data_IF_969155802224
#
_entry.id   IF_969155802224
#
_cell.length_a   1.000
_cell.length_b   1.000
_cell.length_c   1.000
_cell.angle_alpha   90.00
_cell.angle_beta   90.00
_cell.angle_gamma   90.00
#
_symmetry.space_group_name_H-M   'P 1'
#
loop_
_entity.id
_entity.type
_entity.pdbx_description
1 polymer ?
#
# COMPACT_ATOMS: atom_id res chain seq x y z
N UNK A 1 13.27 15.87 19.94
CA UNK A 1 13.63 15.62 18.59
C UNK A 1 12.40 15.73 17.71
N UNK A 2 12.11 16.12 16.98
CA UNK A 2 10.40 16.44 16.12
C UNK A 2 10.58 16.39 14.63
N UNK A 3 10.10 15.93 14.16
CA UNK A 3 9.94 15.62 12.61
C UNK A 3 8.10 15.28 11.98
N UNK A 4 7.81 15.70 11.08
CA UNK A 4 6.57 15.82 10.61
C UNK A 4 6.64 15.18 8.52
N UNK A 5 6.22 13.92 8.49
CA UNK A 5 6.02 13.94 7.67
C UNK A 5 4.75 12.92 6.61
N UNK A 6 4.55 12.99 5.46
CA UNK A 6 3.78 12.58 4.57
C UNK A 6 3.70 11.80 3.33
N UNK A 7 3.04 10.70 3.38
CA UNK A 7 2.97 9.39 2.43
C UNK A 7 1.68 9.17 1.96
N UNK A 8 1.68 8.73 0.60
CA UNK A 8 0.63 8.36 -0.16
C UNK A 8 0.36 6.18 0.00
N UNK A 9 -1.13 6.56 -0.11
CA UNK A 9 -1.17 4.86 0.25
C UNK A 9 -0.97 4.51 -0.87
N UNK A 10 -1.56 2.80 -1.43
CA UNK A 10 -0.50 2.64 -2.19
C UNK A 10 -2.37 1.24 -3.23
N UNK A 11 -1.91 1.41 -4.18
CA UNK A 11 -2.54 0.31 -5.26
C UNK A 11 -1.39 -0.92 -5.15
N UNK A 12 -1.67 -2.54 -5.22
CA UNK A 12 -0.71 -3.41 -5.38
C UNK A 12 -1.40 -3.60 -6.73
N UNK A 13 -0.22 -3.58 -7.85
CA UNK A 13 -0.02 -3.94 -8.96
C UNK A 13 0.10 -5.55 -9.13
N UNK A 14 1.51 -5.88 -8.93
CA UNK A 14 1.34 -7.38 -8.72
C UNK A 14 1.87 -7.34 -7.07
N UNK A 15 0.77 -7.81 -6.16
CA UNK A 15 0.51 -8.29 -4.68
C UNK A 15 1.61 -9.18 -4.50
N UNK A 16 2.17 -9.08 -2.91
CA UNK A 16 2.78 -10.36 -2.15
C UNK A 16 1.23 -11.02 -1.33
N UNK A 17 1.57 -11.84 -1.19
CA UNK A 17 -0.08 -12.62 -0.58
C UNK A 17 1.07 -13.81 0.24
N UNK A 18 0.77 -13.89 1.33
CA UNK A 18 1.12 -14.93 2.71
C UNK A 18 3.21 -14.08 2.87
N UNK A 19 3.02 -14.23 4.49
CA UNK A 19 4.33 -13.63 5.02
C UNK A 19 5.54 -15.40 5.58
N UNK A 20 6.61 -15.11 4.79
CA UNK A 20 7.61 -16.09 5.17
C UNK A 20 7.46 -15.60 6.96
N UNK A 21 8.12 -14.68 7.23
CA UNK A 21 8.23 -14.35 8.41
C UNK A 21 6.92 -13.35 9.00
N UNK A 22 6.37 -13.48 9.98
CA UNK A 22 5.70 -12.77 10.42
C UNK A 22 6.18 -11.35 10.99
N UNK A 23 6.79 -11.71 12.37
CA UNK A 23 7.26 -10.53 13.04
C UNK A 23 8.14 -9.26 12.15
N UNK A 24 8.51 -9.50 11.33
CA UNK A 24 9.63 -8.84 10.46
C UNK A 24 9.31 -8.42 9.01
N UNK A 25 7.37 -8.98 9.15
CA UNK A 25 6.53 -8.72 7.74
C UNK A 25 7.61 -9.32 6.33
N UNK A 26 8.27 -10.27 6.65
CA UNK A 26 9.10 -10.56 5.17
C UNK A 26 8.26 -11.51 4.62
N UNK A 27 7.29 -11.00 3.14
CA UNK A 27 6.76 -11.39 2.09
C UNK A 27 6.85 -12.78 1.84
N UNK A 28 6.67 -13.76 0.78
CA UNK A 28 6.95 -14.76 0.41
C UNK A 28 7.26 -14.07 -0.76
N UNK A 29 7.32 -13.52 -1.66
CA UNK A 29 7.70 -13.16 -2.91
C UNK A 29 7.68 -11.46 -2.79
N UNK A 30 8.16 -11.15 -4.26
CA UNK A 30 8.45 -9.71 -4.60
C UNK A 30 6.81 -9.30 -4.58
N UNK A 31 6.90 -7.89 -5.17
CA UNK A 31 5.57 -7.19 -5.38
C UNK A 31 5.53 -5.62 -5.42
N UNK A 32 5.27 -5.47 -7.06
CA UNK A 32 5.23 -4.23 -7.34
C UNK A 32 3.64 -3.05 -7.26
N UNK A 33 3.85 -1.68 -6.89
CA UNK A 33 2.86 -1.24 -6.75
C UNK A 33 2.63 0.07 -7.22
N UNK A 34 1.09 1.14 -7.22
CA UNK A 34 1.94 2.68 -7.80
C UNK A 34 1.63 3.10 -6.06
N UNK A 35 1.58 4.30 -6.19
CA UNK A 35 1.08 5.11 -4.86
C UNK A 35 -0.13 6.13 -5.42
N UNK A 36 -1.35 6.05 -4.39
CA UNK A 36 -2.02 7.10 -5.30
C UNK A 36 -2.59 8.36 -4.66
N UNK A 37 -2.17 9.67 -5.09
CA UNK A 37 -2.36 11.10 -4.98
C UNK A 37 -3.99 11.25 -4.99
N UNK A 38 -4.51 12.44 -4.32
CA UNK A 38 -4.01 13.09 -3.70
C UNK A 38 -4.10 12.38 -1.81
N UNK A 39 -4.69 11.37 -1.70
CA UNK A 39 -4.95 10.61 -0.62
C UNK A 39 -3.78 10.37 0.33
N UNK A 40 -3.35 11.02 1.06
CA UNK A 40 -2.49 10.39 2.18
C UNK A 40 -2.39 10.28 3.63
N UNK A 41 -1.79 10.11 4.05
CA UNK A 41 -1.58 10.10 5.74
C UNK A 41 -0.50 10.93 6.38
N UNK A 42 -0.41 11.91 6.78
CA UNK A 42 0.13 12.66 7.62
C UNK A 42 0.55 12.38 8.96
N UNK A 43 1.84 12.47 9.63
CA UNK A 43 2.69 11.60 10.67
C UNK A 43 3.51 12.76 11.59
N UNK A 44 2.90 13.00 12.84
CA UNK A 44 4.26 13.56 13.53
C UNK A 44 4.54 13.11 14.29
N UNK A 45 5.99 12.74 14.60
CA UNK A 45 6.97 12.61 15.78
C UNK A 45 7.31 13.09 16.68
N UNK A 46 7.69 13.04 17.69
CA UNK A 46 8.63 13.34 18.87
C UNK A 46 9.07 12.40 19.98
N UNK A 47 10.59 12.61 19.78
CA UNK A 47 11.25 11.75 20.81
C UNK A 47 12.02 12.39 21.95
N UNK A 48 11.29 12.56 23.10
CA UNK A 48 10.95 13.45 24.47
C UNK A 48 12.18 12.54 25.51
N UNK A 49 13.41 12.91 26.17
CA UNK A 49 14.16 12.66 26.72
C UNK A 49 13.39 12.28 28.20
N UNK A 50 12.30 13.52 28.71
CA UNK A 50 11.43 14.40 29.61
C UNK A 50 9.71 13.26 29.56
N UNK A 51 9.83 12.61 28.88
CA UNK A 51 8.66 11.83 28.64
C UNK A 51 8.86 10.49 29.51
N UNK A 52 7.34 10.27 30.33
CA UNK A 52 7.46 9.03 30.87
C UNK A 52 7.23 7.74 30.20
N UNK A 53 6.23 7.82 29.44
CA UNK A 53 5.59 6.47 27.99
C UNK A 53 5.44 7.61 26.98
N UNK A 54 5.65 6.17 25.99
CA UNK A 54 5.12 6.31 24.57
C UNK A 54 3.96 6.76 24.16
N UNK A 55 3.30 7.93 23.58
CA UNK A 55 2.08 7.96 23.19
C UNK A 55 1.36 7.65 21.72
N UNK A 56 0.65 6.84 21.57
CA UNK A 56 0.13 6.97 19.91
C UNK A 56 -0.86 6.99 19.72
N UNK A 57 -1.38 8.39 19.09
CA UNK A 57 -2.81 8.60 18.82
C UNK A 57 -2.93 8.57 17.03
N UNK A 58 -3.94 8.36 16.42
CA UNK A 58 -4.37 7.81 15.41
C UNK A 58 -5.93 8.37 14.80
N UNK A 59 -5.51 9.93 14.29
CA UNK A 59 -7.16 10.57 13.59
C UNK A 59 -7.63 10.59 14.98
N UNK A 60 -7.00 11.03 15.85
CA UNK A 60 -7.56 11.55 17.30
C UNK A 60 -8.10 10.46 18.40
N UNK A 61 -7.74 9.45 17.98
CA UNK A 61 -8.14 8.50 18.76
C UNK A 61 -6.47 7.91 19.49
N UNK A 62 -6.66 7.15 20.59
CA UNK A 62 -5.01 6.35 21.26
C UNK A 62 -5.52 4.88 20.81
N UNK A 63 -4.22 4.67 20.39
CA UNK A 63 -3.85 3.58 19.92
C UNK A 63 -3.48 2.67 21.15
N UNK A 64 -4.33 1.25 20.64
CA UNK A 64 -3.86 0.31 21.56
C UNK A 64 -3.55 -0.96 21.11
N UNK A 65 -3.48 -2.57 21.74
CA UNK A 65 -3.13 -3.35 21.31
C UNK A 65 -2.58 -3.53 20.06
N UNK A 66 -2.75 -4.80 19.38
CA UNK A 66 -2.04 -4.95 18.02
C UNK A 66 -1.48 -3.73 16.84
N UNK A 67 -2.65 -2.65 17.10
CA UNK A 67 -1.97 -1.78 16.55
C UNK A 67 -0.57 -1.00 17.10
N UNK A 68 -1.13 -0.57 18.89
CA UNK A 68 0.25 0.02 19.32
C UNK A 68 1.45 -1.05 19.29
N UNK A 69 1.42 -2.52 18.71
CA UNK A 69 2.00 -3.04 19.04
C UNK A 69 2.79 -2.63 17.56
N UNK A 70 2.80 -2.82 16.42
CA UNK A 70 3.01 -2.40 15.08
C UNK A 70 3.52 -1.35 14.98
N UNK A 71 3.24 0.02 15.21
CA UNK A 71 3.60 1.19 15.93
C UNK A 71 5.05 0.90 16.81
N UNK A 72 5.16 0.27 17.47
CA UNK A 72 6.19 0.18 18.87
C UNK A 72 7.26 -0.09 17.85
N UNK A 73 6.99 -1.64 17.03
CA UNK A 73 8.13 -2.22 16.49
C UNK A 73 9.02 -1.32 15.32
N UNK A 74 8.06 -0.22 14.96
CA UNK A 74 8.79 0.56 13.97
C UNK A 74 9.46 1.74 14.99
N UNK A 75 9.23 1.93 16.00
CA UNK A 75 9.63 3.19 16.80
C UNK A 75 11.23 2.35 16.97
N UNK A 76 10.89 1.43 17.96
CA UNK A 76 11.61 0.55 18.54
C UNK A 76 13.25 0.07 17.79
N UNK A 77 12.69 -0.14 16.42
CA UNK A 77 13.66 -0.20 14.84
C UNK A 77 14.56 1.09 15.51
N UNK A 78 14.25 2.24 14.75
CA UNK A 78 14.31 3.19 15.33
C UNK A 78 15.69 3.46 16.04
N UNK A 79 14.96 3.55 17.71
CA UNK A 79 15.59 4.06 18.79
C UNK A 79 17.01 3.04 18.38
N UNK A 80 16.86 1.56 17.84
CA UNK A 80 18.05 0.67 18.61
C UNK A 80 19.28 1.44 17.65
N UNK A 81 19.03 1.79 16.22
CA UNK A 81 19.48 2.34 15.20
C UNK A 81 20.08 3.32 15.19
N UNK A 82 19.50 4.38 16.06
CA UNK A 82 20.04 5.64 16.24
C UNK A 82 20.57 5.61 17.84
N UNK A 83 20.76 4.63 18.72
CA UNK A 83 21.08 4.43 20.14
C UNK A 83 20.60 5.38 20.89
N UNK A 84 19.48 5.30 21.17
CA UNK A 84 18.11 6.24 22.19
C UNK A 84 17.50 5.49 22.66
N UNK A 85 17.02 6.14 23.81
CA UNK A 85 15.81 5.63 24.46
C UNK A 85 14.75 6.20 24.69
N UNK A 86 14.58 7.60 24.61
CA UNK A 86 13.68 8.83 24.63
C UNK A 86 12.34 8.14 24.09
N UNK A 87 11.36 8.58 24.70
CA UNK A 87 10.21 8.02 24.76
C UNK A 87 9.22 9.15 23.48
N UNK A 88 8.42 8.07 22.83
CA UNK A 88 8.04 8.92 21.36
C UNK A 88 6.18 9.69 22.05
N UNK A 89 5.98 10.47 21.24
CA UNK A 89 4.78 11.57 21.01
C UNK A 89 4.61 11.21 19.65
N UNK A 90 3.92 10.65 19.45
CA UNK A 90 3.32 9.69 18.51
C UNK A 90 1.97 10.22 17.98
N UNK A 91 1.88 11.09 16.36
CA UNK A 91 0.21 11.82 16.15
C UNK A 91 -0.27 11.32 14.39
N UNK A 92 -0.82 10.78 13.89
CA UNK A 92 -1.00 10.25 12.54
C UNK A 92 -2.63 11.05 11.94
N UNK A 93 -2.31 11.26 10.98
CA UNK A 93 -4.05 11.75 10.60
C UNK A 93 -4.13 11.01 9.28
N UNK A 94 -5.24 10.83 8.87
CA UNK A 94 -5.59 9.99 7.02
C UNK A 94 -6.45 11.47 6.75
N UNK A 95 -6.25 11.60 5.25
CA UNK A 95 -7.09 12.21 4.90
C UNK A 95 -8.54 11.71 3.77
N UNK A 96 -8.27 10.81 4.23
CA UNK A 96 -9.37 9.68 3.49
C UNK A 96 -10.12 8.66 4.84
N UNK A 97 -11.10 8.25 4.63
CA UNK A 97 -11.90 7.08 5.32
C UNK A 97 -11.26 5.87 5.81
N UNK A 98 -10.49 5.70 6.57
CA UNK A 98 -9.94 3.98 7.15
C UNK A 98 -10.58 3.09 7.08
N UNK A 99 -10.09 1.66 7.23
CA UNK A 99 -10.90 0.18 6.90
C UNK A 99 -11.94 0.32 5.37
N UNK A 100 -11.54 1.26 4.51
CA UNK A 100 -12.25 0.86 3.50
C UNK A 100 -11.29 0.22 2.30
N UNK A 101 -10.58 -0.44 2.49
CA UNK A 101 -10.03 -1.26 1.72
C UNK A 101 -8.55 -0.76 0.70
N UNK A 102 -8.43 0.86 0.91
CA UNK A 102 -7.42 1.55 0.55
C UNK A 102 -6.20 1.88 1.00
N UNK A 103 -5.72 0.88 1.71
CA UNK A 103 -3.78 0.79 2.35
C UNK A 103 -3.65 1.80 3.50
N UNK A 104 -4.34 2.18 4.28
CA UNK A 104 -4.27 3.21 5.24
C UNK A 104 -3.01 2.20 6.34
N UNK A 105 -2.88 1.52 6.54
CA UNK A 105 -1.54 1.10 6.61
C UNK A 105 -0.57 1.24 6.12
N UNK A 106 -0.44 0.98 5.13
CA UNK A 106 0.49 1.32 3.89
C UNK A 106 0.97 2.79 4.10
N UNK A 107 0.09 3.67 4.03
CA UNK A 107 0.40 4.88 4.27
C UNK A 107 1.27 5.73 5.22
N UNK A 108 0.51 5.42 6.89
CA UNK A 108 0.69 5.40 7.87
C UNK A 108 1.91 4.70 8.42
N UNK A 109 2.64 3.70 8.37
CA UNK A 109 3.85 3.39 8.58
C UNK A 109 4.91 3.67 7.51
N UNK A 110 4.73 3.90 6.24
CA UNK A 110 5.59 4.87 5.75
C UNK A 110 5.78 6.21 5.88
N UNK A 111 4.70 6.79 6.05
CA UNK A 111 4.99 8.59 6.80
C UNK A 111 5.75 8.39 8.24
N UNK A 112 5.24 7.47 8.83
CA UNK A 112 6.09 7.10 10.60
C UNK A 112 7.10 6.98 10.55
N UNK A 113 7.45 5.82 9.01
CA UNK A 113 9.18 5.60 9.37
C UNK A 113 9.80 6.93 8.87
N UNK A 114 9.40 7.44 8.11
CA UNK A 114 10.13 8.90 7.52
C UNK A 114 10.54 9.85 8.42
N UNK A 115 9.00 9.78 9.81
CA UNK A 115 8.75 11.27 10.74
C UNK A 115 10.05 10.41 11.77
N UNK A 116 10.12 9.27 11.86
CA UNK A 116 10.65 9.02 13.16
C UNK A 116 12.15 9.12 12.79
N UNK A 117 12.58 8.49 11.52
CA UNK A 117 14.54 8.47 11.16
C UNK A 117 14.53 9.81 11.13
N UNK A 118 13.56 10.88 10.39
CA UNK A 118 14.20 12.45 10.59
C UNK A 118 14.53 12.89 11.86
N UNK A 119 13.55 12.28 13.15
CA UNK A 119 13.75 13.05 14.49
C UNK A 119 14.84 12.30 14.98
N UNK A 120 15.09 11.23 14.55
CA UNK A 120 15.94 10.50 15.46
C UNK A 120 17.60 11.22 14.59
N UNK A 121 17.25 11.88 13.60
CA UNK A 121 18.75 11.96 13.08
C UNK A 121 19.51 11.14 11.89
N UNK A 122 18.82 10.12 11.71
CA UNK A 122 19.37 9.13 11.02
C UNK A 122 19.38 9.62 9.36
N UNK A 123 20.62 9.25 9.19
CA UNK A 123 20.92 9.62 7.36
C UNK A 123 20.75 8.93 6.54
N UNK A 124 19.57 8.09 6.53
CA UNK A 124 19.17 7.25 5.70
C UNK A 124 18.14 7.32 4.24
N UNK A 125 18.75 7.06 3.24
CA UNK A 125 18.13 6.34 2.27
C UNK A 125 16.83 5.85 1.84
N UNK A 126 16.15 6.19 1.18
CA UNK A 126 14.50 5.54 1.08
C UNK A 126 14.56 4.20 1.19
N UNK A 127 15.16 3.33 0.25
CA UNK A 127 15.09 2.23 0.35
C UNK A 127 15.28 1.69 1.79
N UNK A 128 16.39 2.76 2.66
CA UNK A 128 16.77 1.36 3.87
C UNK A 128 15.53 1.78 4.87
N UNK A 129 14.64 3.42 4.80
CA UNK A 129 13.98 3.65 5.49
C UNK A 129 12.63 2.67 5.46
N UNK A 130 12.42 2.17 3.96
CA UNK A 130 11.61 1.36 3.74
C UNK A 130 11.48 -0.20 4.45
N UNK A 131 12.60 -0.91 4.64
CA UNK A 131 13.01 -1.83 5.47
C UNK A 131 12.17 -1.48 6.87
N UNK A 132 12.64 -0.36 7.26
CA UNK A 132 11.91 0.12 8.72
C UNK A 132 10.39 0.08 8.64
N UNK A 133 10.17 0.73 7.55
CA UNK A 133 8.55 0.81 7.56
C UNK A 133 8.02 -0.37 7.31
N UNK A 134 8.47 -1.43 6.77
CA UNK A 134 8.23 -2.74 6.33
C UNK A 134 7.59 -3.43 7.75
N UNK A 135 8.11 -3.29 8.91
CA UNK A 135 8.21 -3.98 10.27
C UNK A 135 6.57 -3.44 10.46
N UNK A 136 6.27 -2.13 10.50
CA UNK A 136 4.93 -1.99 10.90
C UNK A 136 3.72 -2.25 9.40
N UNK A 137 4.08 -2.66 8.55
CA UNK A 137 3.17 -3.09 6.96
C UNK A 137 4.55 -3.62 6.13
N UNK A 138 4.21 -4.29 5.62
CA UNK A 138 5.14 -4.50 4.36
C UNK A 138 4.98 -4.14 3.26
N UNK A 139 3.61 -3.57 3.20
CA UNK A 139 3.00 -2.76 1.90
C UNK A 139 3.43 -1.35 1.89
N UNK A 140 3.98 -0.78 3.22
CA UNK A 140 4.87 0.73 3.66
C UNK A 140 6.09 0.86 3.13
N UNK A 141 6.42 -0.15 3.07
CA UNK A 141 7.95 -0.23 2.11
C UNK A 141 7.87 0.59 0.82
N UNK A 142 6.88 0.39 0.07
CA UNK A 142 6.19 0.70 -1.07
C UNK A 142 5.77 2.36 -1.39
N UNK A 143 5.26 2.48 -0.11
CA UNK A 143 4.74 3.77 -0.04
C UNK A 143 5.89 4.86 0.10
N UNK A 144 7.16 4.29 1.13
CA UNK A 144 7.98 4.97 1.41
C UNK A 144 9.35 5.70 0.03
N UNK A 145 9.18 4.38 -0.87
CA UNK A 145 10.01 5.06 -2.63
C UNK A 145 8.46 5.31 -3.12
N UNK A 146 7.50 5.48 -3.38
CA UNK A 146 6.38 6.26 -3.88
C UNK A 146 6.30 5.85 -5.61
N UNK A 147 5.60 6.66 -6.10
CA UNK A 147 5.13 6.13 -7.75
C UNK A 147 5.20 5.00 -7.76
N UNK A 148 5.36 4.19 -8.56
CA UNK A 148 5.58 2.90 -9.25
C UNK A 148 6.81 2.29 -8.67
N UNK A 149 6.47 1.47 -7.45
CA UNK A 149 7.60 0.55 -6.63
C UNK A 149 7.94 -0.58 -6.34
N UNK A 150 8.79 -1.40 -6.63
CA UNK A 150 9.18 -2.66 -6.30
C UNK A 150 9.51 -3.13 -5.12
N UNK A 151 8.94 -3.89 -4.20
CA UNK A 151 9.76 -4.30 -3.03
C UNK A 151 9.79 -5.87 -3.00
N UNK A 152 11.45 -5.90 -2.84
CA UNK A 152 12.46 -6.88 -3.04
C UNK A 152 12.06 -7.88 -1.71
N UNK A 153 11.89 -9.11 -2.08
CA UNK A 153 11.68 -9.88 -0.39
C UNK A 153 13.25 -10.40 0.03
N UNK A 154 14.23 -10.23 -0.80
CA UNK A 154 15.47 -10.63 -0.03
C UNK A 154 15.67 -11.85 0.24
N UNK A 155 17.09 -11.90 0.88
CA UNK A 155 17.53 -13.18 2.16
C UNK A 155 17.52 -12.99 3.28
N UNK A 156 17.51 -11.62 3.64
CA UNK A 156 17.41 -11.33 4.70
C UNK A 156 16.65 -9.57 5.43
N UNK A 157 16.54 -9.67 6.92
CA UNK A 157 15.94 -8.19 7.26
C UNK A 157 16.41 -6.67 5.93
N UNK A 158 17.87 -6.75 5.59
CA UNK A 158 17.92 -5.53 5.24
C UNK A 158 18.52 -5.59 3.77
N UNK A 159 18.25 -6.54 3.54
CA UNK A 159 17.74 -6.53 1.80
C UNK A 159 16.17 -6.82 1.26
N UNK A 160 15.24 -7.22 2.15
CA UNK A 160 13.87 -7.19 2.51
C UNK A 160 13.33 -5.26 2.25
N UNK A 161 13.38 -4.71 1.17
CA UNK A 161 13.36 -3.47 1.13
C UNK A 161 12.88 -2.95 -0.15
N UNK A 162 12.36 -2.03 -0.44
CA UNK A 162 11.14 -1.21 -2.19
C UNK A 162 12.69 -0.32 -2.18
N UNK A 163 12.33 -0.43 -3.74
CA UNK A 163 13.02 0.81 -4.55
C UNK A 163 11.72 1.40 -5.75
N UNK A 164 12.01 2.54 -5.82
CA UNK A 164 11.27 3.16 -7.32
C UNK A 164 11.52 2.49 -8.30
N UNK A 165 10.75 2.19 -9.47
CA UNK A 165 11.12 1.29 -10.78
C UNK A 165 10.94 2.38 -11.57
N UNK A 166 11.82 2.65 -13.01
CA UNK A 166 11.86 2.99 -14.05
C UNK A 166 10.33 3.00 -14.64
N UNK A 167 9.50 3.91 -14.80
CA UNK A 167 8.66 4.17 -15.84
C UNK A 167 8.45 4.97 -16.81
N UNK A 168 7.73 4.86 -17.76
CA UNK A 168 7.41 5.75 -19.23
C UNK A 168 6.84 7.07 -18.60
N UNK A 169 7.61 8.31 -18.68
CA UNK A 169 6.84 9.61 -17.94
C UNK A 169 5.50 10.22 -18.47
N UNK A 170 5.31 9.31 -19.57
CA UNK A 170 3.96 9.57 -20.15
C UNK A 170 2.98 8.67 -19.64
N UNK A 171 3.10 7.35 -19.07
CA UNK A 171 2.37 6.67 -18.54
C UNK A 171 2.13 7.11 -17.12
N UNK A 172 3.32 7.50 -16.65
CA UNK A 172 3.02 7.82 -15.00
C UNK A 172 2.63 9.53 -15.16
N UNK A 173 2.46 10.18 -15.53
CA UNK A 173 1.47 11.22 -16.04
C UNK A 173 0.15 11.11 -16.05
N UNK A 174 -0.25 10.13 -16.84
CA UNK A 174 -1.89 9.59 -18.03
C UNK A 174 -2.67 9.37 -17.02
N UNK A 175 -2.22 7.82 -15.84
CA UNK A 175 -2.27 6.84 -15.04
C UNK A 175 -3.43 7.96 -14.46
N UNK A 176 -4.88 7.10 -14.25
CA UNK A 176 -5.60 7.59 -13.60
C UNK A 176 -6.32 6.53 -12.98
N UNK A 177 -6.71 6.67 -11.51
CA UNK A 177 -7.71 5.20 -10.56
C UNK A 177 -8.40 5.60 -9.72
N UNK A 178 -9.55 5.56 -10.51
CA UNK A 178 -10.83 5.58 -10.08
C UNK A 178 -11.17 4.42 -8.63
N UNK A 179 -11.39 5.13 -7.46
CA UNK A 179 -11.45 4.08 -6.92
C UNK A 179 -13.07 4.00 -6.29
N UNK A 180 -13.89 2.87 -6.22
CA UNK A 180 -14.81 1.99 -6.33
C UNK A 180 -14.95 2.32 -4.31
N UNK A 181 -16.17 2.40 -3.56
CA UNK A 181 -15.74 2.35 -2.28
C UNK A 181 -16.67 1.10 -1.51
N UNK A 182 -16.30 0.58 -1.72
CA UNK A 182 -17.46 -0.99 -1.23
C UNK A 182 -17.32 -1.05 0.41
N UNK A 183 -18.19 -0.65 1.01
CA UNK A 183 -18.07 -1.61 2.31
C UNK A 183 -18.07 -2.68 2.69
N UNK A 184 -17.10 -3.06 3.54
CA UNK A 184 -17.34 -4.52 3.76
C UNK A 184 -15.92 -4.92 4.94
N UNK A 185 -16.80 -5.84 5.86
CA UNK A 185 -15.43 -6.60 6.63
C UNK A 185 -14.31 -6.89 6.59
N UNK A 186 -13.08 -6.55 6.85
CA UNK A 186 -12.12 -6.90 6.26
C UNK A 186 -11.06 -7.65 7.65
N UNK A 187 -10.42 -8.54 7.60
CA UNK A 187 -9.11 -9.14 8.22
C UNK A 187 -8.25 -9.65 7.51
N UNK A 188 -7.22 -8.31 6.75
CA UNK A 188 -6.15 -8.40 5.92
C UNK A 188 -5.01 -9.50 6.93
N UNK A 189 -4.71 -9.56 7.90
CA UNK A 189 -3.45 -9.97 8.70
C UNK A 189 -4.33 -12.06 8.63
N UNK A 190 -5.41 -12.46 8.74
CA UNK A 190 -5.36 -13.47 8.62
C UNK A 190 -5.91 -14.24 7.36
N UNK A 191 -6.10 -13.57 6.04
CA UNK A 191 -5.58 -13.97 4.41
C UNK A 191 -4.29 -14.04 4.46
N UNK A 192 -3.16 -13.42 4.99
CA UNK A 192 -1.86 -13.63 4.58
C UNK A 192 -1.16 -14.45 5.52
N UNK A 193 -1.99 -15.02 6.83
CA UNK A 193 -1.29 -15.99 7.73
C UNK A 193 -2.07 -17.43 6.98
N UNK A 194 -2.65 -17.71 6.51
CA UNK A 194 -3.55 -18.83 5.87
C UNK A 194 -3.03 -18.89 4.36
N UNK A 195 -2.55 -17.94 3.35
CA UNK A 195 -1.94 -18.25 2.29
C UNK A 195 -1.49 -19.26 1.66
N UNK A 196 -0.30 -19.63 2.50
CA UNK A 196 0.32 -20.86 2.35
C UNK A 196 -0.45 -21.98 2.20
N UNK A 197 -1.44 -22.18 3.08
CA UNK A 197 -2.03 -23.60 3.17
C UNK A 197 -2.80 -23.81 1.72
N UNK A 198 -3.40 -22.69 1.02
CA UNK A 198 -4.28 -22.22 -0.15
C UNK A 198 -3.28 -23.56 -1.36
N UNK A 199 -4.29 -24.59 -1.83
CA UNK A 199 -4.18 -25.08 -2.63
C UNK A 199 -3.33 -25.01 -4.10
N UNK A 200 -3.93 -23.23 -4.23
CA UNK A 200 -3.12 -22.35 -5.41
C UNK A 200 -1.86 -21.47 -4.80
N UNK A 201 -1.56 -21.84 -3.50
CA UNK A 201 -0.28 -20.80 -3.29
C UNK A 201 0.71 -21.01 -4.09
N UNK A 202 0.95 -22.53 -4.11
CA UNK A 202 2.09 -22.98 -4.78
C UNK A 202 2.36 -22.73 -6.69
N UNK A 203 0.72 -23.05 -7.66
CA UNK A 203 0.55 -22.53 -8.57
C UNK A 203 1.45 -20.55 -8.63
N UNK A 204 0.69 -20.05 -7.50
CA UNK A 204 1.11 -18.19 -7.77
C UNK A 204 2.30 -18.26 -7.63
N UNK A 205 3.32 -18.74 -6.86
CA UNK A 205 5.17 -19.12 -6.31
C UNK A 205 5.49 -19.37 -7.51
N UNK A 206 4.40 -20.11 -8.10
CA UNK A 206 5.53 -20.71 -9.56
C UNK A 206 5.55 -19.57 -10.70
N UNK A 207 4.96 -18.92 -10.83
CA UNK A 207 4.61 -17.75 -11.94
C UNK A 207 5.07 -16.33 -11.38
N UNK A 208 4.98 -15.85 -9.67
CA UNK A 208 5.17 -14.70 -9.84
C UNK A 208 6.51 -13.54 -10.20
N UNK A 209 7.12 -14.44 -10.41
CA UNK A 209 8.54 -13.77 -10.93
C UNK A 209 8.71 -13.86 -12.16
N UNK A 210 7.61 -14.20 -13.22
CA UNK A 210 7.33 -14.07 -14.46
C UNK A 210 6.68 -12.48 -14.55
N UNK A 211 5.95 -12.61 -13.59
CA UNK A 211 4.65 -11.75 -13.42
C UNK A 211 5.47 -9.90 -13.22
N UNK A 212 6.11 -10.18 -11.98
CA UNK A 212 7.13 -9.07 -11.78
C UNK A 212 8.26 -8.68 -12.83
N UNK A 213 8.67 -9.67 -13.86
CA UNK A 213 9.45 -8.75 -14.73
C UNK A 213 8.83 -8.46 -15.91
N UNK A 214 7.94 -8.97 -16.09
CA UNK A 214 7.10 -8.70 -17.45
C UNK A 214 6.19 -6.66 -17.41
N UNK A 215 6.23 -7.06 -15.75
CA UNK A 215 5.66 -5.29 -15.57
C UNK A 215 6.33 -4.89 -15.12
N UNK A 216 7.54 -5.13 -14.91
CA UNK A 216 8.86 -4.06 -15.05
C UNK A 216 9.00 -3.26 -16.21
N UNK A 217 8.98 -4.62 -17.54
CA UNK A 217 9.20 -4.37 -18.99
C UNK A 217 7.99 -3.41 -19.02
N UNK A 218 6.47 -3.63 -19.31
CA UNK A 218 5.77 -3.10 -19.46
C UNK A 218 5.77 -1.72 -19.06
N UNK A 219 5.44 -1.29 -17.32
CA UNK A 219 5.46 -0.22 -17.12
C UNK A 219 6.67 0.64 -17.40
N UNK A 220 8.09 0.27 -18.24
CA UNK A 220 9.04 0.82 -18.83
C UNK A 220 8.75 1.52 -20.05
N UNK A 221 8.12 0.30 -20.80
CA UNK A 221 7.52 0.57 -22.21
C UNK A 221 6.85 1.51 -22.62
N UNK A 222 6.24 1.96 -21.56
CA UNK A 222 4.73 2.74 -21.22
C UNK A 222 3.75 1.65 -22.18
N UNK A 223 3.65 0.67 -22.15
CA UNK A 223 2.23 -0.22 -22.04
C UNK A 223 1.52 -0.17 -21.23
N UNK A 224 0.92 0.71 -21.09
CA UNK A 224 -0.72 1.12 -20.17
C UNK A 224 -1.30 -0.85 -20.35
N UNK A 225 -2.48 -0.77 -21.17
CA UNK A 225 -3.06 -1.95 -21.75
C UNK A 225 -1.94 -3.06 -20.63
N UNK A 226 -0.87 -3.35 -21.41
CA UNK A 226 -0.40 -5.11 -20.93
C UNK A 226 0.00 -4.63 -19.35
N UNK A 227 0.51 -3.62 -18.95
CA UNK A 227 0.42 -3.88 -17.57
C UNK A 227 -0.22 -3.88 -16.43
N UNK A 228 -1.49 -2.75 -16.78
CA UNK A 228 -2.83 -2.82 -16.30
C UNK A 228 -4.11 -4.26 -16.28
N UNK A 229 -3.85 -5.03 -17.09
CA UNK A 229 -4.43 -6.55 -17.73
C UNK A 229 -3.35 -7.35 -16.44
N UNK A 230 -2.14 -7.16 -16.87
CA UNK A 230 -1.53 -7.73 -15.72
C UNK A 230 -2.00 -7.81 -14.79
N UNK A 231 -1.90 -6.30 -13.92
CA UNK A 231 -2.79 -6.17 -12.45
C UNK A 231 -3.92 -6.77 -12.53
N UNK A 232 -4.78 -6.63 -13.27
CA UNK A 232 -6.42 -7.11 -13.36
C UNK A 232 -6.08 -8.62 -13.07
N UNK A 233 -5.12 -9.32 -13.60
CA UNK A 233 -4.92 -10.92 -13.49
C UNK A 233 -4.49 -11.25 -11.86
N UNK A 234 -3.72 -10.75 -11.70
CA UNK A 234 -2.83 -10.89 -10.50
C UNK A 234 -3.99 -10.60 -9.25
N UNK A 235 -4.94 -9.62 -9.10
CA UNK A 235 -5.79 -9.38 -8.70
C UNK A 235 -6.47 -10.87 -8.56
N UNK A 236 -7.09 -11.40 -9.32
CA UNK A 236 -7.75 -12.98 -9.76
C UNK A 236 -7.39 -14.07 -8.91
N UNK A 237 -5.45 -13.78 -9.58
CA UNK A 237 -4.51 -14.86 -8.88
C UNK A 237 -4.86 -14.60 -7.45
N UNK A 238 -4.64 -13.89 -7.18
CA UNK A 238 -4.73 -13.30 -5.29
C UNK A 238 -6.05 -13.83 -4.75
N UNK A 239 -6.87 -13.61 -5.16
CA UNK A 239 -8.19 -13.92 -4.57
C UNK A 239 -8.47 -15.41 -4.98
N UNK A 240 -8.43 -15.82 -5.72
CA UNK A 240 -8.25 -17.41 -5.94
C UNK A 240 -7.34 -18.33 -5.00
N UNK A 241 -6.38 -17.67 -4.10
CA UNK A 241 -5.52 -17.94 -3.23
C UNK A 241 -6.34 -17.58 -1.96
N UNK A 242 -6.93 -16.75 -1.98
CA UNK A 242 -7.58 -16.23 -0.65
C UNK A 242 -9.26 -17.32 -0.54
N UNK A 243 -9.67 -17.53 -0.98
CA UNK A 243 -10.94 -18.21 -1.53
C UNK A 243 -10.66 -19.52 -1.46
N UNK A 244 -9.17 -20.30 -1.52
CA UNK A 244 -8.96 -21.66 -1.12
C UNK A 244 -8.56 -21.85 -0.31
N UNK A 245 -8.02 -21.19 0.61
CA UNK A 245 -7.48 -20.88 1.76
C UNK A 245 -8.24 -21.91 2.91
N UNK A 246 -7.97 -22.36 4.23
CA UNK A 246 -8.95 -22.80 5.33
C UNK A 246 -10.19 -22.04 5.23
N UNK A 247 -10.19 -20.60 5.82
CA UNK A 247 -11.42 -19.49 5.75
C UNK A 247 -12.02 -19.34 4.60
N UNK A 248 -11.74 -19.56 3.38
CA UNK A 248 -12.54 -19.47 2.62
C UNK A 248 -12.95 -18.29 2.05
N UNK A 249 -11.88 -17.33 2.48
CA UNK A 249 -12.62 -16.03 2.67
C UNK A 249 -12.93 -15.52 0.91
N UNK A 250 -14.25 -14.90 0.76
CA UNK A 250 -14.64 -14.23 -0.10
C UNK A 250 -14.71 -12.20 0.31
N UNK A 251 -13.97 -11.74 0.04
CA UNK A 251 -14.27 -10.38 -0.23
C UNK A 251 -15.09 -9.59 -0.88
N UNK A 252 -15.25 -9.85 -2.22
CA UNK A 252 -15.57 -9.66 -3.08
C UNK A 252 -17.55 -9.25 -3.17
N UNK A 253 -18.21 -8.31 -3.00
CA UNK A 253 -19.54 -8.15 -2.76
C UNK A 253 -20.28 -7.58 -3.98
N UNK A 254 -21.53 -7.65 -4.27
CA UNK A 254 -22.06 -7.68 -4.99
C UNK A 254 -21.79 -6.43 -5.79
N UNK A 255 -21.82 -5.09 -5.24
CA UNK A 255 -21.28 -4.28 -6.02
C UNK A 255 -19.53 -4.75 -6.80
N UNK A 256 -18.94 -4.54 -5.91
CA UNK A 256 -17.55 -5.43 -6.54
C UNK A 256 -17.67 -5.72 -8.11
N UNK A 257 -18.52 -7.03 -7.85
CA UNK A 257 -18.74 -8.00 -8.94
C UNK A 257 -19.27 -6.69 -10.28
N UNK A 258 -20.74 -6.24 -9.94
CA UNK A 258 -21.27 -5.11 -10.68
C UNK A 258 -19.99 -4.04 -11.17
N UNK A 259 -19.05 -3.47 -10.67
CA UNK A 259 -18.14 -3.31 -11.27
C UNK A 259 -17.05 -3.36 -11.74
N UNK A 260 -16.94 -4.77 -12.13
CA UNK A 260 -16.24 -5.96 -12.42
C UNK A 260 -17.07 -5.64 -14.02
N UNK A 261 -18.27 -5.70 -13.91
CA UNK A 261 -18.64 -5.97 -15.05
C UNK A 261 -19.15 -5.01 -15.99
N UNK A 262 -18.91 -3.75 -15.53
CA UNK A 262 -19.32 -2.08 -15.81
C UNK A 262 -17.98 -2.20 -16.49
N UNK A 263 -16.77 -2.03 -16.05
CA UNK A 263 -15.43 -2.00 -16.70
C UNK A 263 -15.04 -3.01 -17.63
N UNK A 264 -15.29 -4.47 -17.89
CA UNK A 264 -15.24 -5.08 -19.55
C UNK A 264 -16.15 -4.37 -20.21
N UNK A 265 -17.58 -3.60 -20.38
CA UNK A 265 -18.18 -3.25 -21.03
C UNK A 265 -17.88 -2.26 -21.49
N UNK A 266 -17.36 -1.37 -20.50
CA UNK A 266 -16.58 0.18 -21.14
C UNK A 266 -15.24 -0.90 -22.43
N UNK A 267 -14.73 -1.46 -21.81
CA UNK A 267 -13.85 -1.95 -22.34
C UNK A 267 -13.99 -2.53 -23.60
N UNK A 268 -14.88 -3.10 -24.06
CA UNK A 268 -16.03 -3.44 -24.86
C UNK A 268 -16.18 -2.26 -26.04
N UNK A 269 -16.30 -1.55 -25.47
CA UNK A 269 -16.48 -0.32 -26.26
C UNK A 269 -14.99 0.51 -26.53
N UNK A 270 -14.35 0.46 -26.15
CA UNK A 270 -12.83 0.49 -26.57
C UNK A 270 -12.15 1.50 -25.84
N UNK A 271 -12.42 1.87 -24.27
CA UNK A 271 -11.88 1.93 -23.32
C UNK A 271 -10.96 1.52 -22.72
N UNK A 272 -9.72 2.02 -22.67
CA UNK A 272 -8.34 1.62 -21.81
C UNK A 272 -9.32 1.65 -20.49
N UNK A 273 -9.40 0.26 -19.77
CA UNK A 273 -9.78 0.17 -18.57
C UNK A 273 -9.54 -1.14 -18.10
N UNK A 274 -9.26 -1.12 -16.71
CA UNK A 274 -9.07 -2.24 -16.05
C UNK A 274 -9.11 -1.99 -14.32
N UNK A 275 -9.48 -3.46 -13.77
CA UNK A 275 -10.10 -3.28 -12.35
C UNK A 275 -8.99 -3.88 -11.85
N UNK A 276 -8.94 -3.35 -10.31
CA UNK A 276 -7.54 -4.26 -9.66
C UNK A 276 -8.21 -3.58 -8.04
N UNK A 277 -8.43 -5.35 -7.48
CA UNK A 277 -8.48 -5.45 -6.06
C UNK A 277 -7.38 -5.70 -5.14
N UNK A 278 -7.01 -4.91 -3.93
CA UNK A 278 -6.20 -5.64 -2.93
C UNK A 278 -6.87 -7.01 -2.04
N UNK A 279 -6.68 -7.19 -0.43
CA UNK A 279 -7.40 -8.19 0.33
C UNK A 279 -9.09 -7.04 0.41
N UNK A 280 -10.04 -7.09 -0.22
CA UNK A 280 -11.31 -6.20 0.44
C UNK A 280 -12.20 -6.38 -0.57
N UNK A 281 -13.14 -5.41 -0.69
CA UNK A 281 -14.80 -5.41 -1.53
C UNK A 281 -14.24 -4.05 -2.24
N UNK A 282 -13.52 -2.94 -1.89
CA UNK A 282 -13.57 -1.72 -2.62
C UNK A 282 -12.39 -2.24 -3.90
N UNK A 283 -12.76 -1.29 -5.04
CA UNK A 283 -11.60 -1.87 -6.33
C UNK A 283 -10.91 -0.27 -7.19
N UNK A 284 -10.23 -0.64 -7.32
CA UNK A 284 -9.25 0.32 -8.07
C UNK A 284 -9.40 0.03 -9.96
N UNK A 285 -10.00 1.11 -10.14
CA UNK A 285 -10.41 0.96 -11.50
C UNK A 285 -9.15 1.58 -12.38
N UNK A 286 -8.54 1.34 -13.07
CA UNK A 286 -7.64 2.04 -13.85
C UNK A 286 -7.16 2.07 -15.13
N UNK A 287 -7.66 3.37 -15.65
CA UNK A 287 -7.50 4.56 -16.85
C UNK A 287 -6.62 5.80 -17.23
N UNK A 288 -6.78 6.19 -18.03
CA UNK A 288 -6.14 7.16 -18.86
C UNK A 288 -6.74 8.72 -18.25
N UNK A 289 -6.11 9.44 -18.53
CA UNK A 289 -6.73 10.70 -17.90
C UNK A 289 -7.68 11.34 -19.20
N UNK A 290 -7.60 10.32 -20.34
CA UNK A 290 -8.48 11.05 -21.07
C UNK A 290 -10.20 10.83 -20.78
N UNK A 291 -10.16 9.26 -20.29
CA UNK A 291 -11.11 8.53 -19.93
C UNK A 291 -11.52 8.75 -18.72
N UNK A 292 -11.15 9.48 -17.81
CA UNK A 292 -11.39 9.23 -16.06
C UNK A 292 -12.36 9.82 -15.77
N UNK A 293 -13.13 11.15 -16.17
CA UNK A 293 -14.53 11.54 -16.21
C UNK A 293 -15.90 9.56 -16.14
N UNK A 294 -15.91 9.77 -17.79
CA UNK A 294 -16.42 8.51 -18.13
C UNK A 294 -16.49 7.18 -17.28
N UNK A 295 -15.26 6.89 -16.76
CA UNK A 295 -14.77 5.39 -15.80
C UNK A 295 -15.70 6.03 -14.51
N UNK A 296 -15.42 7.13 -14.00
CA UNK A 296 -16.36 7.66 -12.78
C UNK A 296 -17.07 7.42 -12.61
N UNK A 297 -18.17 7.93 -13.58
CA UNK A 297 -19.68 8.03 -13.57
C UNK A 297 -20.14 6.53 -13.51
N UNK A 298 -19.46 5.82 -14.74
CA UNK A 298 -19.62 4.49 -14.42
C UNK A 298 -19.81 3.72 -13.53
N UNK A 299 -18.93 4.11 -12.59
CA UNK A 299 -18.22 3.38 -11.21
C UNK A 299 -19.43 3.75 -10.39
N UNK A 300 -19.54 5.21 -10.57
CA UNK A 300 -20.99 6.19 -9.40
C UNK A 300 -22.11 5.25 -9.56
N UNK A 301 -21.99 4.80 -11.11
CA UNK A 301 -23.46 4.31 -11.36
C UNK A 301 -24.00 2.51 -10.59
N UNK A 302 -23.15 1.89 -10.49
CA UNK A 302 -22.58 1.17 -9.89
C UNK A 302 -23.46 1.13 -8.01
N UNK A 303 -23.41 2.48 -7.87
CA UNK A 303 -24.22 2.84 -6.50
C UNK A 303 -23.13 2.97 -5.27
N UNK A 304 -22.02 3.43 -5.51
CA UNK A 304 -20.76 3.36 -4.88
C UNK A 304 -20.26 4.61 -4.64
N UNK A 305 -19.63 5.36 -3.41
CA UNK A 305 -18.61 6.62 -3.47
C UNK A 305 -17.67 6.40 -4.35
N UNK A 306 -17.08 7.23 -5.14
CA UNK A 306 -15.86 6.97 -5.80
C UNK A 306 -14.96 8.52 -5.31
N UNK A 307 -13.80 7.94 -5.91
CA UNK A 307 -12.57 9.24 -6.18
C UNK A 307 -11.71 8.73 -7.09
N UNK A 308 -11.06 9.93 -7.78
CA UNK A 308 -10.31 9.63 -8.83
C UNK A 308 -9.21 10.15 -8.30
N UNK A 309 -7.94 9.32 -8.33
CA UNK A 309 -6.85 9.66 -8.27
C UNK A 309 -5.65 9.75 -8.82
N UNK A 310 -4.34 10.52 -8.86
CA UNK A 310 -3.46 10.03 -9.38
C UNK A 310 -2.06 9.29 -9.30
N UNK A 311 -1.07 9.33 -9.90
CA UNK A 311 -0.01 8.67 -9.57
C UNK A 311 0.76 9.56 -8.65
N UNK A 312 0.82 8.75 -6.96
CA UNK A 312 2.00 9.75 -5.81
C UNK A 312 3.44 9.43 -6.16
N UNK A 313 3.90 10.54 -5.66
CA UNK A 313 5.26 10.57 -5.10
C UNK A 313 5.65 9.87 -4.17
N UNK A 314 6.77 9.87 -3.65
CA UNK A 314 7.40 9.27 -2.91
C UNK A 314 6.71 10.10 -1.18
N UNK A 315 7.00 9.58 -0.23
CA UNK A 315 7.12 9.68 1.32
C UNK A 315 8.10 10.62 1.59
N UNK A 316 7.76 12.07 1.73
CA UNK A 316 8.42 12.72 2.58
C UNK A 316 8.45 13.58 3.82
N UNK A 317 9.33 14.64 4.07
CA UNK A 317 9.40 15.22 5.17
C UNK A 317 8.68 16.62 4.99
N UNK A 318 7.85 16.78 6.35
CA UNK A 318 7.16 18.21 5.74
C UNK A 318 7.75 19.17 6.58
N UNK A 319 7.77 20.75 6.04
CA UNK A 319 7.77 21.64 7.10
C UNK A 319 7.01 21.47 8.62
N UNK A 320 8.01 22.25 9.47
CA UNK A 320 7.43 22.42 10.82
C UNK A 320 6.43 23.45 11.14
N UNK A 321 5.71 23.91 10.05
CA UNK A 321 4.49 24.62 10.15
C UNK A 321 3.41 23.88 9.96
N UNK A 322 3.52 22.41 9.00
CA UNK A 322 2.59 21.21 8.85
C UNK A 322 2.47 20.22 9.89
N UNK A 323 3.29 20.48 11.20
CA UNK A 323 2.82 19.52 12.26
C UNK A 323 1.64 19.45 13.05
N UNK A 324 1.47 18.26 13.94
CA UNK A 324 0.04 17.59 14.05
C UNK A 324 0.00 18.50 15.48
N UNK A 325 1.32 18.71 16.10
CA UNK A 325 1.58 19.13 17.19
C UNK A 325 2.66 20.55 18.01
#
# INVERSE_FOLDING_TARGET
MKATAKAHPIQGLVKYHGMRDEELRHPYHDSISLCTAPSHTKTTVEFDPDREADEYVVDGEPVEGKGADRIRSVVDEVRERAGIDHRVRFTSENSFPTNIGFGSSASGFAAAAMALTEAAGLALTRPEVSAIARRGSASAARAVTGAYSHLRTGTDDEDCRSERIDVADELEADVRVVAGMVPSYKETDSAHEEAAESHMFEGRMAHIRGQIAKMRGELRDGDFDAAFERAEHDSLSLAATTMTGPSGWVYWQPRTIEIFNAVRELREDGVPVYFSVDTGASTYVNTTAEYADEVEETVADCGVDTRVWEVGGPARILDESEALF
#
